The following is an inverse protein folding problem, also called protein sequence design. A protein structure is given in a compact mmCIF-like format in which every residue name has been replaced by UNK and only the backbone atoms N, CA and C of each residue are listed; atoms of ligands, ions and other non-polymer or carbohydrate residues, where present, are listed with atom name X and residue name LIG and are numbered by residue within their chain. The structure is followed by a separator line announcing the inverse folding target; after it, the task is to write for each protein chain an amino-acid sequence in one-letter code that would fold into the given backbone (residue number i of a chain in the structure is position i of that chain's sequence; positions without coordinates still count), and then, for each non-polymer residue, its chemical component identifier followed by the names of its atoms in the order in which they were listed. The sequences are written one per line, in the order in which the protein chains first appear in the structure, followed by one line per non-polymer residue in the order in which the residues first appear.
data_IF_565865120444
#
_entry.id   IF_565865120444
#
_cell.length_a   1.000
_cell.length_b   1.000
_cell.length_c   1.000
_cell.angle_alpha   90.00
_cell.angle_beta   90.00
_cell.angle_gamma   90.00
#
_symmetry.space_group_name_H-M   'P 1'
#
loop_
_entity.id
_entity.type
_entity.pdbx_description
1 polymer ?
#
# COMPACT_ATOMS: atom_id res chain seq x y z
N UNK A 1 -0.63 -13.86 -0.41
CA UNK A 1 -0.63 -12.72 0.87
C UNK A 1 0.14 -11.70 0.57
N UNK A 2 -0.12 -10.70 0.93
CA UNK A 2 0.74 -8.97 0.59
C UNK A 2 1.25 -8.76 1.90
N UNK A 3 2.55 -8.57 1.91
CA UNK A 3 3.08 -8.32 3.60
C UNK A 3 3.36 -6.33 3.02
N UNK A 4 2.83 -5.98 4.04
CA UNK A 4 2.75 -4.40 4.04
C UNK A 4 3.36 -3.76 5.76
N UNK A 5 3.49 -2.56 5.54
CA UNK A 5 3.80 -2.12 6.72
C UNK A 5 3.06 -0.73 6.53
N UNK A 6 2.22 -0.27 8.37
CA UNK A 6 1.25 0.92 7.82
C UNK A 6 2.65 1.81 8.67
N UNK A 7 2.38 2.75 8.10
CA UNK A 7 3.11 4.32 8.43
C UNK A 7 2.15 5.54 8.57
N UNK A 8 2.33 6.45 9.63
CA UNK A 8 1.80 7.90 9.19
C UNK A 8 3.03 9.03 9.71
N UNK A 9 2.58 10.33 9.07
CA UNK A 9 3.16 10.96 9.37
C UNK A 9 2.51 12.93 9.36
N UNK A 10 2.86 13.89 10.71
CA UNK A 10 1.93 14.83 10.51
C UNK A 10 0.05 14.87 9.97
N UNK A 11 -0.35 13.05 10.43
CA UNK A 11 -1.82 13.02 9.96
C UNK A 11 -2.21 12.78 8.70
N UNK A 12 -0.98 12.62 8.01
CA UNK A 12 -1.33 11.18 6.56
C UNK A 12 -0.66 9.99 6.97
N UNK A 13 -1.33 9.05 6.63
CA UNK A 13 -1.16 7.67 6.54
C UNK A 13 -0.79 6.77 5.67
N UNK A 14 0.19 5.92 5.81
CA UNK A 14 0.42 5.16 4.20
C UNK A 14 0.66 3.86 4.37
N UNK A 15 0.72 2.78 3.62
CA UNK A 15 0.20 1.48 3.60
C UNK A 15 1.37 1.50 2.68
N UNK A 16 2.70 1.17 3.21
CA UNK A 16 3.85 0.62 2.47
C UNK A 16 4.11 -0.98 1.94
N UNK A 17 4.68 -1.06 0.88
CA UNK A 17 4.64 -2.59 0.11
C UNK A 17 6.10 -2.78 -0.50
N UNK A 18 6.76 -3.37 -0.17
CA UNK A 18 7.93 -3.59 -0.54
C UNK A 18 7.50 -5.09 -2.11
N UNK A 19 7.85 -4.60 -2.98
CA UNK A 19 7.28 -5.06 -4.25
C UNK A 19 9.30 -5.12 -4.86
N UNK A 20 9.97 -4.88 -4.32
CA UNK A 20 11.80 -4.94 -4.71
C UNK A 20 11.96 -6.39 -6.22
N UNK A 21 11.02 -7.40 -5.33
CA UNK A 21 11.34 -8.85 -6.41
C UNK A 21 10.16 -8.86 -7.63
N UNK A 22 9.37 -7.17 -7.84
CA UNK A 22 8.57 -6.86 -8.70
C UNK A 22 7.01 -8.16 -9.27
N UNK A 23 6.87 -8.59 -7.71
CA UNK A 23 5.90 -9.90 -7.56
C UNK A 23 4.64 -9.16 -7.91
N UNK A 24 4.05 -7.93 -7.18
CA UNK A 24 3.13 -7.82 -6.68
C UNK A 24 2.50 -6.58 -7.51
N UNK A 25 1.23 -6.65 -8.31
CA UNK A 25 0.76 -5.62 -9.03
C UNK A 25 -0.93 -5.47 -8.35
N UNK A 26 -0.99 -4.06 -8.32
CA UNK A 26 -2.67 -3.87 -7.50
C UNK A 26 -3.37 -3.13 -8.95
N UNK A 27 -4.43 -3.52 -9.18
CA UNK A 27 -5.08 -2.26 -10.05
C UNK A 27 -5.81 -1.38 -8.90
N UNK A 28 -6.30 -0.97 -9.49
CA UNK A 28 -7.19 1.05 -8.96
C UNK A 28 -7.82 0.25 -7.89
N UNK A 29 -9.25 -0.78 -8.50
CA UNK A 29 -10.31 -1.20 -7.58
C UNK A 29 -9.62 -1.55 -6.24
N UNK A 30 -8.37 -2.26 -6.36
CA UNK A 30 -7.91 -3.02 -5.31
C UNK A 30 -7.07 -2.69 -4.16
N UNK A 31 -6.40 -1.27 -5.00
CA UNK A 31 -6.04 0.28 -4.07
C UNK A 31 -7.11 0.54 -3.19
N UNK A 32 -8.22 0.67 -3.80
CA UNK A 32 -9.62 1.39 -3.63
C UNK A 32 -10.19 1.03 -2.13
N UNK A 33 -10.20 -0.76 -2.61
CA UNK A 33 -10.56 -1.81 -1.42
C UNK A 33 -9.71 -1.41 0.09
N UNK A 34 -8.22 -1.73 -0.59
CA UNK A 34 -7.32 -1.68 0.21
C UNK A 34 -7.61 -0.62 1.52
N UNK A 35 -7.90 1.16 0.67
CA UNK A 35 -7.61 2.58 1.41
C UNK A 35 -9.15 2.79 2.09
N UNK A 36 -9.95 1.63 2.17
CA UNK A 36 -10.78 1.67 2.82
C UNK A 36 -11.27 1.11 4.42
N UNK A 37 -11.28 2.21 5.11
CA UNK A 37 -11.20 2.49 6.89
C UNK A 37 -11.86 1.47 7.69
N UNK A 38 -13.29 0.92 7.29
CA UNK A 38 -13.60 -0.27 7.76
C UNK A 38 -13.28 -1.78 7.32
N UNK A 39 -12.99 -1.92 6.11
CA UNK A 39 -13.09 -3.17 5.56
C UNK A 39 -11.83 -3.43 4.66
N UNK A 40 -10.93 -2.36 5.03
CA UNK A 40 -9.40 -2.50 3.98
C UNK A 40 -8.53 -2.54 5.00
N UNK A 41 -7.31 -1.80 4.97
CA UNK A 41 -6.02 -1.56 5.91
C UNK A 41 -6.27 -0.03 5.99
N UNK A 42 -7.22 0.83 5.58
CA UNK A 42 -7.38 2.27 5.94
C UNK A 42 -5.92 2.91 5.22
N UNK A 43 -5.84 3.79 4.57
CA UNK A 43 -5.08 4.77 4.65
C UNK A 43 -5.16 5.94 3.28
N UNK A 44 -4.35 7.11 3.38
CA UNK A 44 -4.64 8.51 2.71
C UNK A 44 -3.82 8.05 1.16
N UNK A 45 -2.37 7.28 1.42
CA UNK A 45 -1.55 6.78 0.45
C UNK A 45 -1.00 5.69 0.02
N UNK A 46 -0.67 4.57 -0.84
CA UNK A 46 -0.06 3.37 -0.90
C UNK A 46 1.51 3.81 -1.47
N UNK A 47 3.00 3.34 -0.89
CA UNK A 47 3.40 4.01 -1.34
C UNK A 47 4.12 2.06 -1.74
N UNK A 48 4.99 1.98 -2.61
CA UNK A 48 5.58 0.73 -3.29
C UNK A 48 6.73 1.27 -3.49
N UNK A 49 7.29 0.45 -3.07
CA UNK A 49 9.47 0.27 -3.00
C UNK A 49 9.25 -0.57 -4.24
N UNK A 50 10.13 -0.19 -5.15
CA UNK A 50 10.06 -1.20 -6.57
C UNK A 50 11.84 -1.07 -6.95
N UNK A 51 12.27 -1.87 -7.40
CA UNK A 51 13.85 -1.79 -7.66
C UNK A 51 13.61 -1.01 -8.77
N UNK A 52 14.94 -0.07 -9.64
CA UNK A 52 15.20 0.85 -10.20
C UNK A 52 15.66 0.12 -11.56
N UNK A 53 15.58 -1.06 -11.61
CA UNK A 53 16.12 -2.10 -12.40
C UNK A 53 14.78 -3.07 -13.27
#
# INVERSE_FOLDING_TARGET
MINFTKMHGLGNDFMVIDNTLGTITLSAEQIIALAHRHFGVGFDQLLMVESTT
#
